data_IF_852023543775
#
_entry.id   IF_852023543775
#
_cell.length_a   1.000
_cell.length_b   1.000
_cell.length_c   1.000
_cell.angle_alpha   90.00
_cell.angle_beta   90.00
_cell.angle_gamma   90.00
#
_symmetry.space_group_name_H-M   'P 1'
#
loop_
_entity.id
_entity.type
_entity.pdbx_description
1 polymer ?
#
# COMPACT_ATOMS: atom_id res chain seq x y z
N UNK A 1 -13.51 18.65 -27.89
CA UNK A 1 -12.73 19.07 -26.46
C UNK A 1 -12.66 17.74 -25.94
N UNK A 2 -10.91 16.86 -25.70
CA UNK A 2 -10.89 16.19 -25.13
C UNK A 2 -10.74 16.52 -23.40
N UNK A 3 -11.82 16.10 -22.59
CA UNK A 3 -11.76 15.96 -21.53
C UNK A 3 -10.22 15.42 -20.87
N UNK A 4 -9.51 16.43 -20.12
CA UNK A 4 -8.21 15.92 -19.44
C UNK A 4 -8.76 14.99 -18.49
N UNK A 5 -8.93 13.68 -18.42
CA UNK A 5 -9.20 12.63 -17.23
C UNK A 5 -8.38 12.44 -16.14
N UNK A 6 -7.67 13.24 -15.84
CA UNK A 6 -6.08 12.75 -15.28
C UNK A 6 -6.01 13.28 -13.94
N UNK A 7 -7.23 14.30 -14.04
CA UNK A 7 -7.13 14.83 -12.35
C UNK A 7 -7.82 14.02 -11.56
N UNK A 8 -6.76 13.75 -10.65
CA UNK A 8 -6.63 13.27 -9.23
C UNK A 8 -8.08 13.64 -8.63
N UNK A 9 -9.54 13.28 -8.51
CA UNK A 9 -10.44 13.80 -7.90
C UNK A 9 -9.92 13.42 -6.34
N UNK A 10 -10.41 14.15 -5.46
CA UNK A 10 -10.28 14.07 -3.84
C UNK A 10 -11.23 12.40 -3.70
N UNK A 11 -12.01 12.18 -4.06
CA UNK A 11 -12.63 10.54 -4.24
C UNK A 11 -11.96 9.71 -4.56
N UNK A 12 -10.68 9.72 -5.12
CA UNK A 12 -10.03 8.71 -5.64
C UNK A 12 -9.20 8.38 -4.85
N UNK A 13 -8.58 9.14 -3.46
CA UNK A 13 -7.70 8.38 -2.24
C UNK A 13 -7.88 9.05 -0.89
N UNK A 14 -7.66 8.15 0.24
CA UNK A 14 -8.20 8.71 1.71
C UNK A 14 -7.55 9.68 1.94
N UNK A 15 -8.25 10.27 3.00
CA UNK A 15 -7.76 11.92 3.43
C UNK A 15 -6.52 10.98 4.80
N UNK A 16 -5.97 11.76 5.09
CA UNK A 16 -5.15 10.75 6.53
C UNK A 16 -5.74 10.75 7.78
N UNK A 17 -7.05 10.85 7.75
CA UNK A 17 -8.08 10.35 8.77
C UNK A 17 -8.51 9.01 8.28
N UNK A 18 -9.07 9.02 7.22
CA UNK A 18 -9.76 7.65 6.76
C UNK A 18 -8.47 6.76 6.79
N UNK A 19 -6.98 6.64 6.15
CA UNK A 19 -6.11 5.80 5.87
C UNK A 19 -5.86 5.41 7.56
N UNK A 20 -5.76 6.15 8.45
CA UNK A 20 -5.06 5.69 9.77
C UNK A 20 -6.75 4.56 10.42
N UNK A 21 -8.24 5.11 9.96
CA UNK A 21 -9.25 4.80 10.53
C UNK A 21 -9.24 3.51 9.97
N UNK A 22 -9.15 3.00 8.96
CA UNK A 22 -8.62 1.98 7.82
C UNK A 22 -7.63 0.60 8.19
N UNK A 23 -6.42 1.21 8.86
CA UNK A 23 -5.53 0.53 9.15
C UNK A 23 -5.60 0.69 10.72
N UNK A 24 -6.23 0.83 11.35
CA UNK A 24 -7.08 0.66 12.55
C UNK A 24 -8.03 -0.46 12.93
N UNK A 25 -8.99 -0.34 12.06
CA UNK A 25 -10.09 -1.40 11.71
C UNK A 25 -9.41 -2.61 11.82
N UNK A 26 -8.73 -2.37 10.35
CA UNK A 26 -8.11 -4.20 9.80
C UNK A 26 -7.19 -4.33 11.44
N UNK A 27 -6.43 -3.19 12.07
CA UNK A 27 -5.42 -4.38 12.97
C UNK A 27 -5.84 -4.65 14.67
N UNK A 28 -7.24 -3.94 14.62
CA UNK A 28 -8.48 -4.18 15.80
C UNK A 28 -9.18 -5.45 15.45
N UNK A 29 -9.64 -5.70 14.20
CA UNK A 29 -10.03 -7.08 13.53
C UNK A 29 -9.62 -7.96 13.73
N UNK A 30 -7.97 -7.77 13.13
CA UNK A 30 -7.25 -9.15 12.96
C UNK A 30 -6.68 -9.51 14.64
N UNK A 31 -6.44 -8.45 15.59
CA UNK A 31 -6.18 -8.59 16.73
C UNK A 31 -7.49 -9.80 18.00
N UNK A 32 -8.76 -9.30 17.14
CA UNK A 32 -9.96 -9.94 17.88
C UNK A 32 -10.11 -11.85 17.00
N UNK A 33 -9.91 -11.58 15.70
CA UNK A 33 -9.81 -12.93 15.18
C UNK A 33 -8.41 -13.42 15.61
N UNK A 34 -7.20 -13.29 16.30
CA UNK A 34 -6.39 -14.07 16.49
C UNK A 34 -6.88 -14.80 17.95
N UNK A 35 -7.44 -14.53 18.36
CA UNK A 35 -8.32 -15.17 19.70
C UNK A 35 -9.19 -16.49 19.34
N UNK A 36 -9.97 -16.51 18.41
CA UNK A 36 -10.82 -17.36 17.70
C UNK A 36 -9.81 -17.76 16.19
N UNK A 37 -8.59 -18.30 16.37
CA UNK A 37 -7.90 -18.51 15.07
C UNK A 37 -8.90 -18.33 13.76
N UNK A 38 -8.99 -16.90 13.64
CA UNK A 38 -9.61 -16.76 12.46
C UNK A 38 -8.51 -16.21 11.28
N UNK A 39 -8.33 -16.54 9.86
CA UNK A 39 -7.04 -16.74 9.36
C UNK A 39 -7.40 -15.06 8.38
N UNK A 40 -8.43 -15.27 8.50
CA UNK A 40 -9.10 -13.98 7.32
C UNK A 40 -8.88 -12.39 8.24
N UNK A 41 -9.02 -12.02 8.65
CA UNK A 41 -8.72 -10.59 9.00
C UNK A 41 -7.92 -10.12 9.53
N UNK A 42 -6.39 -11.62 9.59
CA UNK A 42 -4.99 -11.27 10.23
C UNK A 42 -4.54 -10.84 8.64
N UNK A 43 -5.00 -12.16 7.46
CA UNK A 43 -4.63 -11.58 6.25
C UNK A 43 -4.82 -10.50 5.29
N UNK A 44 -6.40 -9.83 5.47
CA UNK A 44 -6.92 -8.59 5.37
C UNK A 44 -5.71 -7.18 5.66
N UNK A 45 -5.77 -7.56 7.30
CA UNK A 45 -4.63 -6.41 7.65
C UNK A 45 -3.36 -6.19 7.05
N UNK A 46 -2.57 -7.70 7.24
CA UNK A 46 -1.39 -7.25 6.15
C UNK A 46 -1.63 -6.83 4.80
N UNK A 47 -2.81 -7.52 4.00
CA UNK A 47 -2.80 -6.63 2.76
C UNK A 47 -2.89 -4.94 2.80
N UNK A 48 -4.05 -4.12 3.87
CA UNK A 48 -3.91 -2.89 3.75
C UNK A 48 -2.85 -2.21 4.31
N UNK A 49 -2.38 -2.73 5.28
CA UNK A 49 -0.44 -2.27 5.52
C UNK A 49 0.03 -2.20 4.42
N UNK A 50 0.50 -3.17 3.88
CA UNK A 50 1.47 -3.28 2.69
C UNK A 50 0.84 -2.36 1.41
N UNK A 51 -0.24 -2.17 1.17
CA UNK A 51 -0.80 -1.23 0.09
C UNK A 51 -0.56 0.13 0.74
N UNK A 52 -0.59 0.28 1.87
CA UNK A 52 -0.22 2.14 2.39
C UNK A 52 1.04 1.99 2.81
N UNK A 53 1.78 1.04 3.23
CA UNK A 53 3.29 1.47 3.49
C UNK A 53 4.01 1.31 2.15
N UNK A 54 3.69 0.79 0.76
CA UNK A 54 4.59 0.73 -0.44
C UNK A 54 3.64 1.31 -1.25
N UNK A 55 2.88 1.64 -1.35
CA UNK A 55 1.76 2.31 -2.71
C UNK A 55 2.54 1.26 -3.60
N UNK A 56 2.28 -0.68 -3.62
CA UNK A 56 2.47 -1.16 -5.14
C UNK A 56 0.72 -1.06 -5.50
N UNK A 57 0.67 -1.55 -6.77
CA UNK A 57 -0.20 -1.85 -7.36
C UNK A 57 -0.88 -3.50 -6.64
N UNK A 58 -1.95 -4.07 -7.36
CA UNK A 58 -2.88 -5.05 -6.71
C UNK A 58 -1.69 -6.08 -7.11
N UNK A 59 -1.61 -6.27 -8.71
CA UNK A 59 -0.93 -7.18 -9.38
C UNK A 59 0.19 -7.16 -8.36
N UNK A 60 0.81 -6.50 -8.13
CA UNK A 60 2.47 -6.41 -7.64
C UNK A 60 2.20 -7.18 -6.18
N UNK A 61 0.96 -6.48 -5.40
CA UNK A 61 1.15 -7.18 -4.25
C UNK A 61 0.72 -8.79 -4.35
N UNK A 62 -0.13 -9.38 -5.02
CA UNK A 62 -0.60 -10.93 -5.40
C UNK A 62 0.80 -11.50 -6.04
N UNK A 63 1.91 -10.95 -6.48
CA UNK A 63 2.72 -11.81 -7.25
C UNK A 63 4.18 -12.14 -6.06
N UNK A 64 4.05 -11.15 -4.96
CA UNK A 64 5.29 -11.36 -3.77
C UNK A 64 5.10 -12.72 -3.26
N UNK A 65 6.44 -12.93 -3.23
CA UNK A 65 7.24 -14.19 -2.55
C UNK A 65 7.89 -13.23 -1.88
N UNK A 66 7.69 -14.53 -0.15
CA UNK A 66 8.39 -14.17 1.14
C UNK A 66 9.97 -13.21 0.75
N UNK A 67 10.84 -14.16 -0.22
CA UNK A 67 12.33 -14.11 -0.68
C UNK A 67 11.92 -12.59 -1.14
N UNK A 68 11.05 -11.68 -1.34
CA UNK A 68 10.44 -10.30 -2.37
C UNK A 68 11.20 -9.20 -1.60
N UNK A 69 11.18 -9.46 -0.10
CA UNK A 69 11.05 -8.73 1.00
C UNK A 69 12.33 -8.71 2.21
N UNK A 70 13.01 -7.52 2.20
CA UNK A 70 14.54 -7.75 2.76
C UNK A 70 14.17 -6.54 3.40
N UNK A 71 14.71 -7.30 5.41
CA UNK A 71 14.24 -6.44 6.33
C UNK A 71 16.14 -6.21 6.99
N UNK A 72 16.63 -5.22 6.97
CA UNK A 72 18.01 -4.54 7.25
C UNK A 72 17.89 -3.49 8.22
N UNK A 73 18.66 -3.26 9.43
CA UNK A 73 18.41 -2.44 10.24
C UNK A 73 16.91 -1.92 10.63
N UNK A 74 17.10 -0.54 11.17
CA UNK A 74 15.20 -0.04 11.43
C UNK A 74 14.55 0.16 9.99
N UNK A 75 14.63 -0.49 8.96
CA UNK A 75 14.12 0.02 7.17
C UNK A 75 14.09 -0.95 6.97
N UNK A 76 13.40 -1.54 5.97
CA UNK A 76 13.25 -2.70 5.07
C UNK A 76 13.01 -2.29 3.68
N UNK A 77 13.27 -2.72 2.66
CA UNK A 77 12.95 -2.72 1.29
C UNK A 77 12.24 -4.13 0.57
N UNK A 78 10.86 -3.65 -0.66
CA UNK A 78 10.83 -5.14 -1.19
C UNK A 78 10.91 -5.10 -2.55
N UNK A 79 11.64 -6.33 -3.55
CA UNK A 79 11.73 -5.99 -4.82
C UNK A 79 11.08 -6.31 -5.64
N UNK A 80 9.87 -5.23 -6.69
CA UNK A 80 9.23 -5.88 -7.47
C UNK A 80 9.56 -6.41 -8.72
N UNK A 81 9.63 -7.63 -8.78
CA UNK A 81 10.44 -7.97 -10.14
C UNK A 81 9.54 -8.15 -11.52
N UNK A 82 7.88 -7.97 -11.69
CA UNK A 82 7.91 -7.93 -12.86
C UNK A 82 6.85 -6.14 -13.13
N UNK A 83 7.51 -5.46 -12.92
CA UNK A 83 6.61 -3.58 -12.95
C UNK A 83 6.45 -4.06 -14.64
N UNK A 84 5.92 -2.87 -14.71
CA UNK A 84 4.78 -2.20 -15.72
C UNK A 84 6.27 -2.25 -16.95
N UNK A 85 6.65 -2.94 -17.73
CA UNK A 85 7.46 -3.27 -18.93
C UNK A 85 8.11 -3.82 -18.63
N UNK A 86 8.47 -5.01 -17.78
CA UNK A 86 9.09 -6.15 -17.15
C UNK A 86 10.36 -5.40 -16.47
N UNK A 87 10.17 -4.26 -15.80
CA UNK A 87 11.40 -3.29 -15.56
C UNK A 87 11.40 -3.63 -13.79
N UNK A 88 12.27 -4.38 -12.91
CA UNK A 88 12.63 -4.02 -11.31
C UNK A 88 12.60 -3.00 -11.19
N UNK A 89 12.16 -3.16 -9.47
CA UNK A 89 12.22 -1.77 -9.13
C UNK A 89 12.59 -2.64 -7.35
N UNK A 90 13.14 -1.15 -6.60
CA UNK A 90 13.02 -1.45 -5.38
C UNK A 90 12.59 -0.32 -4.89
N UNK A 91 11.55 -0.76 -3.64
CA UNK A 91 10.31 -0.21 -3.03
C UNK A 91 10.89 -0.02 -1.36
N UNK A 92 10.30 0.96 -0.87
CA UNK A 92 11.35 1.28 0.73
C UNK A 92 9.70 1.51 1.25
N UNK A 93 10.09 0.78 2.52
CA UNK A 93 9.33 0.70 3.58
C UNK A 93 9.87 1.43 4.78
N UNK A 94 8.64 1.93 5.83
CA UNK A 94 9.16 2.43 7.33
C UNK A 94 9.30 0.86 8.43
N UNK A 95 9.39 1.66 9.43
CA UNK A 95 9.60 0.42 10.65
C UNK A 95 8.67 -0.25 11.32
N UNK A 96 7.90 0.56 10.69
CA UNK A 96 6.15 0.13 11.16
C UNK A 96 6.01 -0.96 10.46
N UNK A 97 5.70 -1.07 9.11
CA UNK A 97 5.67 -2.01 8.33
C UNK A 97 6.60 -3.26 8.69
N UNK A 98 7.93 -3.20 8.61
CA UNK A 98 9.31 -4.19 9.44
C UNK A 98 8.45 -4.88 10.06
N UNK A 99 8.08 -4.16 11.12
CA UNK A 99 7.67 -4.48 12.75
C UNK A 99 6.18 -5.76 12.37
N UNK A 100 5.32 -5.15 11.51
CA UNK A 100 4.11 -5.98 11.73
C UNK A 100 4.51 -7.51 10.26
N UNK A 101 5.69 -6.93 9.35
CA UNK A 101 5.74 -7.90 8.38
C UNK A 101 6.74 -9.45 9.25
N UNK A 102 7.79 -9.02 9.89
CA UNK A 102 7.98 -9.61 10.88
C UNK A 102 6.90 -10.35 11.74
N UNK A 103 5.85 -9.93 12.26
CA UNK A 103 5.08 -10.56 13.22
C UNK A 103 4.07 -11.65 12.24
N UNK A 104 3.76 -10.96 11.11
CA UNK A 104 2.91 -11.69 10.06
C UNK A 104 3.96 -13.06 9.84
N UNK A 105 5.30 -13.40 9.24
CA UNK A 105 5.76 -14.20 9.13
C UNK A 105 5.65 -14.80 10.01
N UNK A 106 6.06 -14.86 11.04
CA UNK A 106 6.21 -15.57 12.92
C UNK A 106 4.51 -15.76 12.67
N UNK A 107 3.30 -15.33 12.89
CA UNK A 107 2.41 -15.98 12.69
C UNK A 107 1.97 -17.03 11.51
N UNK A 108 2.68 -17.14 10.41
CA UNK A 108 2.37 -17.54 9.56
C UNK A 108 3.37 -19.28 9.53
N UNK A 109 4.11 -19.28 10.07
CA UNK A 109 4.93 -20.23 10.70
C UNK A 109 4.41 -21.11 11.71
N UNK A 110 3.98 -19.78 12.90
CA UNK A 110 3.05 -20.26 13.81
C UNK A 110 2.21 -21.79 13.48
N UNK A 111 1.31 -21.00 12.44
CA UNK A 111 0.19 -22.21 12.10
C UNK A 111 0.65 -22.92 10.35
N UNK A 112 1.90 -23.54 10.73
CA UNK A 112 2.64 -24.12 9.44
C UNK A 112 2.54 -23.58 8.44
N UNK A 113 2.34 -22.74 7.66
CA UNK A 113 2.20 -21.68 6.17
C UNK A 113 3.46 -21.85 5.91
N UNK A 114 3.66 -22.27 4.69
CA UNK A 114 5.47 -21.92 4.25
C UNK A 114 5.88 -20.88 4.04
N UNK A 115 6.54 -20.48 4.34
CA UNK A 115 7.81 -18.74 4.36
C UNK A 115 9.00 -18.80 3.92
N UNK A 116 9.67 -19.79 3.10
CA UNK A 116 10.26 -19.76 2.23
C UNK A 116 10.58 -18.76 1.16
N UNK A 117 11.56 -18.47 0.93
CA UNK A 117 12.36 -17.30 -0.49
C UNK A 117 11.21 -17.55 -1.45
N UNK A 118 10.90 -18.61 -2.26
CA UNK A 118 9.89 -19.16 -3.10
C UNK A 118 8.28 -18.87 -3.01
N UNK A 119 8.61 -19.08 -1.35
CA UNK A 119 6.46 -19.08 -1.21
C UNK A 119 6.17 -17.80 -1.50
N UNK A 120 4.34 -17.71 -1.96
CA UNK A 120 3.65 -16.57 -1.78
C UNK A 120 3.40 -16.01 -0.36
N UNK A 121 3.96 -14.88 -0.15
CA UNK A 121 3.69 -13.84 0.89
C UNK A 121 2.03 -13.71 0.89
N UNK A 122 0.97 -13.75 0.04
CA UNK A 122 0.12 -13.95 0.60
C UNK A 122 -0.79 -15.36 -0.03
N UNK A 123 -0.80 -16.33 0.81
CA UNK A 123 -0.93 -17.39 -0.02
C UNK A 123 -2.57 -17.38 0.10
N UNK A 124 -3.24 -18.21 -0.95
CA UNK A 124 -4.48 -18.90 -0.78
C UNK A 124 -4.83 -20.13 -0.35
N UNK A 125 -5.39 -19.72 0.67
CA UNK A 125 -6.42 -20.70 1.40
C UNK A 125 -6.69 -21.85 0.72
N UNK A 126 -7.15 -21.58 -0.54
CA UNK A 126 -7.61 -22.89 -1.45
C UNK A 126 -6.74 -23.61 -1.87
N UNK A 127 -5.91 -22.76 -2.75
CA UNK A 127 -4.86 -23.26 -3.84
C UNK A 127 -3.51 -23.74 -3.16
N UNK A 128 -2.69 -22.80 -1.91
CA UNK A 128 -1.72 -22.70 -1.46
C UNK A 128 -0.81 -21.95 -2.23
N UNK A 129 -1.63 -21.48 -3.62
CA UNK A 129 -0.46 -20.74 -4.27
C UNK A 129 -0.95 -19.01 -4.12
N UNK A 130 -0.63 -17.98 -4.80
CA UNK A 130 -0.67 -16.85 -4.54
C UNK A 130 -2.00 -16.33 -4.38
N UNK A 131 -2.61 -15.65 -3.88
CA UNK A 131 -4.18 -15.00 -3.41
C UNK A 131 -3.95 -14.31 -4.48
N UNK A 132 -5.33 -14.54 -5.56
CA UNK A 132 -5.84 -13.71 -6.86
C UNK A 132 -5.76 -11.85 -6.31
N UNK A 133 -5.71 -11.16 -7.28
CA UNK A 133 -6.23 -9.89 -7.38
C UNK A 133 -7.83 -9.57 -6.69
N UNK A 134 -8.70 -10.43 -7.10
CA UNK A 134 -10.28 -10.59 -6.77
C UNK A 134 -9.90 -10.57 -5.03
N UNK A 135 -9.35 -11.44 -4.75
CA UNK A 135 -9.06 -12.05 -3.11
C UNK A 135 -9.09 -10.92 -2.71
N UNK A 136 -7.82 -10.00 -3.10
CA UNK A 136 -6.87 -9.22 -2.21
C UNK A 136 -8.23 -7.85 -2.58
N UNK A 137 -9.06 -7.52 -3.00
CA UNK A 137 -9.89 -6.70 -3.74
C UNK A 137 -11.09 -6.76 -2.87
N UNK A 138 -11.13 -8.11 -2.59
CA UNK A 138 -12.66 -8.63 -1.79
C UNK A 138 -12.27 -8.77 0.02
N UNK A 139 -10.70 -8.61 0.36
CA UNK A 139 -9.93 -7.80 1.41
C UNK A 139 -10.34 -6.46 1.95
N UNK A 140 -9.92 -5.60 0.89
CA UNK A 140 -10.09 -3.88 1.12
C UNK A 140 -11.54 -3.95 1.42
N UNK A 141 -12.57 -4.12 0.44
CA UNK A 141 -13.65 -3.76 0.45
C UNK A 141 -14.63 -4.54 1.83
N UNK A 142 -14.59 -5.75 2.47
CA UNK A 142 -14.36 -6.11 3.93
C UNK A 142 -13.96 -5.13 4.66
N UNK A 143 -12.84 -4.75 4.61
CA UNK A 143 -12.09 -3.49 6.06
C UNK A 143 -12.87 -2.26 5.77
N UNK A 144 -13.05 -1.85 4.29
CA UNK A 144 -13.46 -0.65 4.12
C UNK A 144 -15.08 -0.13 4.44
N UNK A 145 -16.04 -1.48 4.66
CA UNK A 145 -16.66 -1.61 4.87
C UNK A 145 -16.82 -1.22 6.25
N UNK A 146 -16.14 -1.89 7.14
CA UNK A 146 -16.01 -2.23 8.30
C UNK A 146 -15.76 -0.88 9.48
N UNK A 147 -14.68 -0.13 8.31
CA UNK A 147 -14.40 0.76 9.25
C UNK A 147 -15.43 2.12 8.83
N UNK A 148 -16.54 1.80 8.03
CA UNK A 148 -17.27 2.47 7.42
C UNK A 148 -17.36 4.10 6.03
N UNK A 149 -16.17 3.29 5.52
CA UNK A 149 -15.57 3.84 4.49
C UNK A 149 -16.90 3.83 3.01
N UNK A 150 -17.04 5.08 2.36
CA UNK A 150 -17.87 4.64 0.97
C UNK A 150 -17.30 3.80 0.01
N UNK A 151 -18.12 3.00 -0.48
CA UNK A 151 -18.64 2.19 -1.19
C UNK A 151 -17.80 2.19 -2.45
N UNK A 152 -17.65 3.41 -3.36
CA UNK A 152 -17.01 3.43 -4.06
C UNK A 152 -15.65 3.22 -4.15
N UNK A 153 -14.34 3.14 -2.94
CA UNK A 153 -12.86 2.77 -2.88
C UNK A 153 -12.68 1.62 -3.39
N UNK A 154 -11.66 1.54 -4.21
CA UNK A 154 -11.23 0.40 -4.43
C UNK A 154 -9.95 0.62 -4.07
N UNK A 155 -8.71 -0.69 -3.69
CA UNK A 155 -7.81 -1.04 -3.21
C UNK A 155 -6.61 -0.34 -3.83
N UNK A 156 -7.09 0.47 -4.97
CA UNK A 156 -6.12 1.10 -6.09
C UNK A 156 -6.19 2.82 -5.34
N UNK A 157 -7.17 2.86 -4.40
CA UNK A 157 -7.58 4.25 -3.52
C UNK A 157 -5.82 4.42 -2.61
N UNK A 158 -5.48 2.87 -1.89
CA UNK A 158 -4.47 3.17 -1.20
C UNK A 158 -3.00 3.29 -1.66
N UNK A 159 -2.96 3.20 -2.71
CA UNK A 159 -1.65 3.59 -3.85
C UNK A 159 -1.44 5.09 -4.17
N UNK A 160 -2.88 5.30 -4.46
CA UNK A 160 -2.89 6.99 -4.75
C UNK A 160 -2.63 7.91 -2.55
N UNK A 161 -3.26 7.03 -2.18
CA UNK A 161 -3.29 7.55 -0.67
C UNK A 161 -1.60 7.72 -0.43
N UNK A 162 -0.67 6.37 -0.11
CA UNK A 162 0.63 6.37 -0.01
C UNK A 162 1.07 7.62 -1.14
N UNK A 163 1.07 7.70 -2.16
CA UNK A 163 1.48 8.92 -2.98
C UNK A 163 1.48 10.19 -2.37
N UNK A 164 0.26 10.62 -2.07
CA UNK A 164 -0.32 11.77 -1.88
C UNK A 164 0.63 12.11 -0.23
N UNK A 165 0.70 11.03 0.69
CA UNK A 165 1.12 11.25 2.01
C UNK A 165 2.69 10.74 1.96
N UNK A 166 3.11 10.58 0.55
CA UNK A 166 4.64 10.37 0.60
C UNK A 166 5.28 11.71 0.12
N UNK A 167 4.39 12.02 -0.63
CA UNK A 167 4.64 13.69 -1.34
C UNK A 167 4.87 14.54 -0.43
N UNK A 168 3.56 14.82 0.53
CA UNK A 168 3.56 15.90 1.36
C UNK A 168 4.61 15.33 2.37
N UNK A 169 5.19 14.16 2.73
CA UNK A 169 6.53 13.94 3.78
C UNK A 169 7.65 14.45 3.36
N UNK A 170 7.30 14.12 2.19
CA UNK A 170 8.90 14.33 1.70
C UNK A 170 9.68 15.86 1.29
N UNK A 171 8.57 16.48 1.45
CA UNK A 171 8.66 18.31 1.28
C UNK A 171 8.36 18.25 -0.19
N UNK A 172 7.63 17.71 -0.19
CA UNK A 172 6.69 17.56 -2.15
C UNK A 172 7.52 17.11 -3.22
N UNK A 173 8.50 16.47 -2.42
CA UNK A 173 9.09 16.04 -3.75
C UNK A 173 8.68 14.26 -5.13
N UNK A 174 8.30 15.33 -5.61
CA UNK A 174 8.20 15.04 -6.85
C UNK A 174 8.95 13.31 -7.22
N UNK A 175 9.85 13.55 -7.41
CA UNK A 175 10.85 12.64 -7.97
C UNK A 175 11.26 11.66 -6.74
N UNK A 176 11.12 11.59 -5.54
CA UNK A 176 11.17 10.10 -4.85
C UNK A 176 10.20 9.84 -5.15
N UNK A 177 8.41 10.36 -5.14
CA UNK A 177 7.50 9.73 -5.27
C UNK A 177 7.41 8.88 -6.80
N UNK A 178 7.78 9.92 -7.42
CA UNK A 178 7.89 8.60 -9.08
C UNK A 178 8.78 7.34 -9.04
N UNK A 179 9.87 7.43 -8.22
CA UNK A 179 10.96 6.41 -8.02
C UNK A 179 10.37 5.58 -7.06
N UNK A 180 9.94 5.58 -5.39
CA UNK A 180 9.11 4.68 -5.18
C UNK A 180 7.59 4.07 -5.82
N UNK A 181 7.10 4.89 -6.68
CA UNK A 181 5.98 4.24 -7.62
C UNK A 181 6.06 3.65 -8.99
N UNK A 182 7.57 3.40 -9.12
CA UNK A 182 8.15 3.47 -10.57
C UNK A 182 6.98 3.48 -11.76
N UNK A 183 6.74 4.72 -11.83
CA UNK A 183 6.09 5.64 -12.87
C UNK A 183 6.72 5.66 -13.78
N UNK A 184 6.93 5.43 -15.04
CA UNK A 184 8.07 5.86 -16.24
C UNK A 184 7.57 7.07 -17.11
N UNK A 185 6.66 7.75 -16.83
CA UNK A 185 6.18 9.06 -16.92
C UNK A 185 5.59 9.82 -15.79
N UNK A 186 6.58 10.97 -16.06
CA UNK A 186 6.22 12.12 -15.25
C UNK A 186 4.74 12.51 -14.85
N UNK A 187 4.27 12.80 -16.04
CA UNK A 187 2.97 12.87 -15.98
C UNK A 187 2.01 12.17 -14.99
N UNK A 188 1.82 11.44 -14.95
CA UNK A 188 1.60 10.00 -14.02
C UNK A 188 1.80 10.23 -12.23
N UNK A 189 2.86 11.19 -12.04
CA UNK A 189 2.85 11.60 -10.78
C UNK A 189 3.09 13.05 -10.76
N UNK A 190 2.24 13.56 -11.50
CA UNK A 190 2.34 15.10 -11.67
C UNK A 190 0.89 15.50 -11.11
N UNK A 191 0.30 14.50 -11.26
CA UNK A 191 -1.70 14.96 -10.49
C UNK A 191 -1.74 14.96 -9.35
N UNK A 192 -0.45 14.48 -8.52
CA UNK A 192 -0.44 14.47 -7.15
C UNK A 192 0.03 15.79 -6.52
N UNK A 193 0.86 16.88 -7.55
CA UNK A 193 1.11 18.12 -7.55
C UNK A 193 0.31 18.68 -7.34
N UNK A 194 -0.34 18.91 -8.27
CA UNK A 194 -2.25 19.47 -8.40
C UNK A 194 -2.94 19.26 -7.43
N UNK A 195 -2.85 17.98 -6.91
CA UNK A 195 -3.91 18.08 -5.92
C UNK A 195 -3.95 18.56 -5.00
N UNK A 196 -2.23 18.01 -4.42
CA UNK A 196 -1.48 18.77 -2.88
C UNK A 196 -0.99 20.09 -3.01
N UNK A 197 -0.95 20.55 -4.35
CA UNK A 197 0.05 22.16 -4.17
C UNK A 197 -0.47 22.82 -2.93
N UNK A 198 0.62 23.09 -2.15
CA UNK A 198 0.52 24.65 -0.89
C UNK A 198 0.06 25.51 -2.10
N UNK A 199 -0.81 26.95 -1.45
CA UNK A 199 -1.35 27.19 -2.33
C UNK A 199 0.25 28.01 -2.51
N UNK A 200 0.02 29.01 -4.01
CA UNK A 200 1.01 29.19 -4.50
C UNK A 200 1.02 30.40 -3.85
N UNK A 201 0.44 31.15 -3.16
CA UNK A 201 0.24 32.79 -2.56
C UNK A 201 1.16 32.27 -0.97
N UNK A 202 1.11 31.34 -0.91
CA UNK A 202 2.06 30.49 0.64
C UNK A 202 3.16 30.62 -0.14
N UNK A 203 3.41 29.89 -0.91
CA UNK A 203 5.07 29.62 -1.63
C UNK A 203 5.43 30.67 -2.00
N UNK A 204 4.68 31.85 -2.57
CA UNK A 204 5.49 33.30 -2.76
C UNK A 204 6.09 34.02 -1.36
N UNK A 205 4.85 34.34 -0.50
CA UNK A 205 5.11 34.93 0.92
C UNK A 205 6.69 34.69 1.56
N UNK A 206 7.04 33.57 1.18
CA UNK A 206 8.20 32.91 1.89
C UNK A 206 9.20 33.36 1.11
N UNK A 207 9.24 33.80 -0.26
CA UNK A 207 10.29 34.07 -0.88
C UNK A 207 11.63 35.39 -0.52
N UNK A 208 11.27 36.11 0.37
CA UNK A 208 11.91 37.02 1.01
C UNK A 208 12.07 36.70 2.37
N UNK A 209 11.63 35.98 3.07
CA UNK A 209 12.01 35.58 4.84
C UNK A 209 13.03 34.82 4.70
#
# INVERSE_FOLDING_TARGET
MARFNWILDRGKFLSSSEAKLLLETARKSAETALVHDNKVPVKDYFIIHIALATGLRVMEIAQLNCGDISVDGDTGYLIVRNGKGGRKRLVRFNSEFKEHYEEYLRWRQAGQTPVGPGDPLLQSSHTGGHMTTRAIEKAFKRTAARAGLPGHYSIHCLRHTHACQLYKASGYNLRMVQKQLGHTNSRTTEVYADVMNPDMTVALEKLYT
#
